data_IF_350375956719
#
_entry.id   IF_350375956719
#
_cell.length_a   1.000
_cell.length_b   1.000
_cell.length_c   1.000
_cell.angle_alpha   90.00
_cell.angle_beta   90.00
_cell.angle_gamma   90.00
#
_symmetry.space_group_name_H-M   'P 1'
#
loop_
_entity.id
_entity.type
_entity.pdbx_description
1 polymer ?
#
# COMPACT_ATOMS: atom_id res chain seq x y z
N UNK A 1 37.38 -63.51 -20.55
CA UNK A 1 37.00 -63.47 -19.51
C UNK A 1 37.13 -61.72 -19.21
N UNK A 2 36.46 -60.95 -19.39
CA UNK A 2 36.70 -59.43 -19.21
C UNK A 2 36.34 -59.27 -17.75
N UNK A 3 37.11 -58.45 -16.89
CA UNK A 3 36.58 -58.41 -15.62
C UNK A 3 36.35 -56.46 -15.72
N UNK A 4 34.80 -55.98 -16.06
CA UNK A 4 34.75 -54.63 -16.21
C UNK A 4 34.76 -54.36 -14.59
N UNK A 5 35.96 -53.47 -13.98
CA UNK A 5 36.25 -52.72 -13.20
C UNK A 5 34.64 -51.56 -13.26
N UNK A 6 33.90 -51.71 -13.14
CA UNK A 6 32.86 -50.60 -12.39
C UNK A 6 33.16 -50.05 -11.32
N UNK A 7 34.14 -48.99 -11.60
CA UNK A 7 34.30 -47.66 -11.02
C UNK A 7 33.14 -46.86 -10.43
N UNK A 8 32.80 -47.33 -9.18
CA UNK A 8 31.59 -46.46 -8.68
C UNK A 8 32.18 -45.20 -8.34
N UNK A 9 31.96 -44.33 -9.45
CA UNK A 9 32.00 -42.73 -9.00
C UNK A 9 31.27 -42.72 -7.92
N UNK A 10 31.17 -43.11 -6.56
CA UNK A 10 30.23 -42.48 -5.35
C UNK A 10 30.42 -40.78 -5.36
N UNK A 11 29.56 -40.32 -5.86
CA UNK A 11 29.16 -38.47 -6.37
C UNK A 11 28.77 -38.99 -4.69
N UNK A 12 29.39 -38.77 -3.77
CA UNK A 12 29.08 -37.92 -2.45
C UNK A 12 28.17 -36.83 -2.72
N UNK A 13 26.81 -36.57 -3.10
CA UNK A 13 26.27 -35.54 -2.83
C UNK A 13 26.24 -34.96 -1.58
N UNK A 14 27.30 -34.62 -0.78
CA UNK A 14 27.55 -33.36 0.22
C UNK A 14 26.76 -32.52 0.01
N UNK A 15 25.66 -32.31 -0.04
CA UNK A 15 24.78 -31.53 0.41
C UNK A 15 25.66 -30.52 1.88
N UNK A 16 26.59 -30.06 1.23
CA UNK A 16 27.05 -29.10 2.70
C UNK A 16 25.93 -28.07 2.90
N UNK A 17 25.51 -28.16 4.06
CA UNK A 17 24.72 -27.20 4.90
C UNK A 17 25.42 -26.19 4.88
N UNK A 18 25.28 -25.05 4.56
CA UNK A 18 26.12 -24.28 4.50
C UNK A 18 25.88 -23.68 5.79
N UNK A 19 26.53 -23.69 7.12
CA UNK A 19 26.08 -23.47 8.30
C UNK A 19 26.25 -21.60 8.47
N UNK A 20 24.93 -21.54 8.95
CA UNK A 20 24.71 -19.94 9.13
C UNK A 20 25.62 -19.19 9.51
N UNK A 21 25.86 -18.08 8.96
CA UNK A 21 26.81 -17.06 9.18
C UNK A 21 26.66 -16.04 10.19
N UNK A 22 27.39 -15.92 10.93
CA UNK A 22 27.12 -15.02 11.88
C UNK A 22 27.96 -13.59 11.54
N UNK A 23 27.82 -12.45 11.70
CA UNK A 23 28.62 -11.58 11.39
C UNK A 23 28.50 -10.31 12.55
N UNK A 24 29.68 -9.43 12.81
CA UNK A 24 29.64 -9.02 14.30
C UNK A 24 30.17 -9.37 15.32
N UNK A 25 29.51 -8.63 16.50
CA UNK A 25 29.68 -8.71 17.96
C UNK A 25 28.58 -7.81 18.63
N UNK A 26 28.31 -8.40 19.79
CA UNK A 26 27.24 -7.41 21.16
C UNK A 26 28.57 -6.72 21.32
N UNK A 27 29.50 -7.00 21.87
CA UNK A 27 30.60 -6.43 22.80
C UNK A 27 31.49 -5.50 21.84
N UNK A 28 32.04 -5.44 20.35
CA UNK A 28 32.94 -4.51 19.86
C UNK A 28 32.23 -4.66 18.67
N UNK A 29 32.77 -2.97 17.80
CA UNK A 29 32.28 -2.91 16.79
C UNK A 29 33.30 -3.09 15.68
N UNK A 30 32.49 -3.41 14.51
CA UNK A 30 33.44 -4.07 14.06
C UNK A 30 33.14 -3.65 12.36
N UNK A 31 33.85 -3.22 11.14
CA UNK A 31 33.49 -2.82 9.77
C UNK A 31 33.41 -4.41 9.32
N UNK A 32 32.61 -4.24 7.94
CA UNK A 32 32.17 -5.92 7.04
C UNK A 32 32.64 -4.94 5.73
N UNK A 33 33.32 -5.83 5.42
CA UNK A 33 33.20 -6.16 3.31
C UNK A 33 31.81 -6.55 3.49
N UNK A 34 31.85 -6.52 1.74
CA UNK A 34 30.51 -6.67 1.52
C UNK A 34 30.14 -8.50 2.10
N UNK A 35 28.71 -8.35 2.90
CA UNK A 35 28.16 -9.83 2.82
C UNK A 35 27.71 -10.37 2.36
N UNK A 36 28.33 -11.82 1.41
CA UNK A 36 27.23 -12.79 0.92
C UNK A 36 26.69 -13.86 2.21
N UNK A 37 25.31 -13.58 2.48
CA UNK A 37 24.47 -14.53 3.68
C UNK A 37 24.55 -15.61 2.77
N UNK A 38 24.65 -17.16 2.69
CA UNK A 38 24.44 -18.19 1.98
C UNK A 38 23.11 -18.97 2.30
N UNK A 39 22.90 -20.02 1.87
CA UNK A 39 21.60 -20.45 1.86
C UNK A 39 21.46 -21.30 3.06
N UNK A 40 21.30 -20.85 3.81
CA UNK A 40 20.95 -21.19 5.56
C UNK A 40 19.82 -20.48 6.11
N UNK A 41 19.04 -21.09 7.44
CA UNK A 41 18.11 -20.58 7.89
C UNK A 41 18.90 -20.11 9.43
N UNK A 42 18.92 -18.95 9.81
CA UNK A 42 19.68 -18.42 11.17
C UNK A 42 20.85 -17.70 10.66
N UNK A 43 20.87 -17.14 9.76
CA UNK A 43 22.14 -16.07 9.62
C UNK A 43 21.69 -14.79 10.44
N UNK A 44 22.90 -13.91 11.09
CA UNK A 44 22.89 -12.90 12.07
C UNK A 44 23.26 -11.58 11.61
N UNK A 45 23.12 -11.23 11.88
CA UNK A 45 23.71 -9.28 11.47
C UNK A 45 24.11 -9.04 12.86
N UNK A 46 24.84 -8.72 14.12
CA UNK A 46 24.58 -8.57 15.30
C UNK A 46 25.04 -7.14 15.18
N UNK A 47 24.79 -6.59 16.83
CA UNK A 47 24.69 -4.87 17.22
C UNK A 47 25.75 -4.34 16.57
N UNK A 48 26.98 -4.76 17.07
CA UNK A 48 28.36 -4.18 16.56
C UNK A 48 28.63 -4.29 14.85
N UNK A 49 28.13 -5.03 14.25
CA UNK A 49 28.50 -4.96 12.81
C UNK A 49 28.20 -3.74 12.32
N UNK A 50 28.80 -3.04 11.30
CA UNK A 50 29.08 -1.95 10.27
C UNK A 50 28.95 -2.41 9.00
N UNK A 51 27.93 -2.26 8.30
CA UNK A 51 27.89 -2.58 6.79
C UNK A 51 27.77 -1.67 5.79
N UNK A 52 28.96 -0.88 6.08
CA UNK A 52 29.26 0.03 5.33
C UNK A 52 29.49 -0.17 3.92
N UNK A 53 29.39 -2.06 3.64
CA UNK A 53 29.67 -2.10 2.09
C UNK A 53 28.37 -3.05 1.53
N UNK A 54 27.44 -3.14 2.32
CA UNK A 54 26.04 -3.93 2.34
C UNK A 54 25.93 -4.89 2.61
N UNK A 55 25.08 -5.69 2.19
CA UNK A 55 24.90 -7.12 2.31
C UNK A 55 23.83 -7.77 1.37
N UNK A 56 24.19 -8.97 0.55
CA UNK A 56 23.19 -9.83 -0.02
C UNK A 56 22.92 -11.10 0.27
N UNK A 57 21.44 -11.43 -0.03
CA UNK A 57 21.42 -12.89 0.16
C UNK A 57 21.77 -13.56 -1.26
N UNK A 58 21.97 -15.05 -0.70
CA UNK A 58 22.49 -16.26 -1.76
C UNK A 58 21.25 -16.70 -2.70
N UNK A 59 20.36 -16.60 -2.09
CA UNK A 59 19.14 -16.96 -3.09
C UNK A 59 17.58 -16.47 -1.62
N UNK A 60 16.43 -17.05 -2.11
CA UNK A 60 15.20 -17.01 -1.65
C UNK A 60 14.80 -18.17 -0.72
N UNK A 61 16.06 -18.83 -0.68
CA UNK A 61 15.79 -19.70 1.01
C UNK A 61 16.92 -19.44 1.95
N UNK A 62 17.56 -18.17 2.04
CA UNK A 62 18.72 -17.48 2.71
C UNK A 62 17.72 -17.14 4.08
N UNK A 63 17.64 -17.12 5.21
CA UNK A 63 17.52 -16.43 6.23
C UNK A 63 18.26 -15.43 7.20
N UNK A 64 17.99 -13.89 7.39
CA UNK A 64 19.23 -13.62 8.51
C UNK A 64 18.22 -12.72 9.22
N UNK A 65 18.50 -12.06 10.21
CA UNK A 65 18.27 -11.76 11.35
C UNK A 65 18.99 -10.64 11.20
N UNK A 66 18.52 -9.42 11.13
CA UNK A 66 19.19 -7.70 11.84
C UNK A 66 19.05 -7.06 13.40
N UNK A 67 20.09 -7.19 13.30
CA UNK A 67 20.67 -6.95 14.77
C UNK A 67 21.60 -5.39 15.09
N UNK A 68 22.08 -5.36 13.94
CA UNK A 68 22.91 -3.87 13.76
C UNK A 68 22.42 -2.51 14.44
N UNK A 69 23.21 -1.67 15.08
CA UNK A 69 22.98 -0.07 15.75
C UNK A 69 23.15 0.93 14.33
N UNK A 70 23.99 0.55 12.88
CA UNK A 70 24.83 1.21 12.04
C UNK A 70 24.02 1.59 11.00
N UNK A 71 24.08 2.03 10.25
CA UNK A 71 23.18 2.58 9.09
C UNK A 71 23.83 1.82 8.39
N UNK A 72 23.29 0.94 7.01
CA UNK A 72 23.75 0.37 5.90
C UNK A 72 23.74 1.12 4.60
N UNK A 73 25.81 0.86 4.42
CA UNK A 73 25.81 1.78 2.78
C UNK A 73 25.62 0.69 2.31
N UNK A 74 26.00 0.83 0.39
CA UNK A 74 26.45 0.07 -0.68
C UNK A 74 25.05 -1.05 -0.50
N UNK A 75 25.72 -2.05 -1.57
CA UNK A 75 24.20 -3.07 -2.28
C UNK A 75 23.60 -3.49 -0.86
N UNK A 76 22.47 -4.05 -0.77
CA UNK A 76 21.42 -4.57 -0.07
C UNK A 76 20.48 -5.56 -1.05
N UNK A 77 20.58 -6.68 -1.15
CA UNK A 77 19.66 -7.55 -2.33
C UNK A 77 19.21 -8.45 -1.22
N UNK A 78 18.28 -8.56 -0.72
CA UNK A 78 17.69 -9.90 -0.32
C UNK A 78 17.11 -11.27 -1.11
N UNK A 79 16.68 -11.03 -2.28
CA UNK A 79 16.88 -12.25 -2.93
C UNK A 79 15.72 -13.08 -3.00
N UNK A 80 14.38 -12.12 -2.62
CA UNK A 80 13.41 -12.85 -1.99
C UNK A 80 13.49 -13.77 -0.74
N UNK A 81 14.54 -13.50 -0.06
CA UNK A 81 15.12 -14.37 1.14
C UNK A 81 14.08 -14.05 2.53
N UNK A 82 14.67 -14.00 3.48
CA UNK A 82 14.13 -13.57 4.66
C UNK A 82 14.94 -12.62 5.86
N UNK A 83 14.52 -11.02 5.77
CA UNK A 83 14.91 -10.60 6.86
C UNK A 83 14.34 -10.47 7.64
N UNK A 84 14.45 -10.87 8.91
CA UNK A 84 14.00 -9.85 10.54
C UNK A 84 14.65 -9.17 10.85
N UNK A 85 13.81 -7.87 11.39
CA UNK A 85 14.68 -6.75 11.50
C UNK A 85 14.64 -6.81 13.39
N UNK A 86 15.43 -6.75 13.77
CA UNK A 86 15.24 -6.76 15.18
C UNK A 86 15.78 -5.14 16.13
N UNK A 87 16.14 -4.79 15.35
CA UNK A 87 16.42 -3.04 15.46
C UNK A 87 15.46 -2.37 13.88
N UNK A 88 15.72 -1.14 13.90
CA UNK A 88 15.87 -0.39 12.70
C UNK A 88 16.31 -0.22 11.82
N UNK A 89 16.19 -0.80 10.24
CA UNK A 89 17.27 -0.61 9.26
C UNK A 89 17.42 0.36 8.32
N UNK A 90 18.71 1.73 8.54
CA UNK A 90 18.35 2.62 8.12
C UNK A 90 19.09 2.27 7.06
N UNK A 91 19.03 2.94 5.67
CA UNK A 91 19.64 3.19 4.39
C UNK A 91 20.77 4.13 4.45
N UNK A 92 22.11 4.54 4.09
CA UNK A 92 22.70 5.94 4.51
C UNK A 92 23.28 5.92 2.61
N UNK A 93 23.32 7.00 2.20
CA UNK A 93 24.02 7.54 0.80
C UNK A 93 25.47 7.11 0.52
N UNK A 94 26.13 5.81 -0.21
CA UNK A 94 25.15 5.58 -0.78
C UNK A 94 24.88 4.06 -0.84
N UNK A 95 23.52 4.19 -0.80
CA UNK A 95 22.87 2.71 -0.67
C UNK A 95 21.90 2.07 -2.24
N UNK A 96 21.96 0.93 -2.28
CA UNK A 96 21.28 0.27 -3.26
C UNK A 96 20.14 -0.66 -2.81
N UNK A 97 18.83 -0.61 -3.15
CA UNK A 97 17.80 -1.95 -2.32
C UNK A 97 17.31 -2.76 -3.58
N UNK A 98 17.99 -3.14 -4.78
CA UNK A 98 17.68 -3.37 -5.90
C UNK A 98 16.65 -4.86 -6.48
N UNK A 99 16.92 -6.07 -5.24
CA UNK A 99 16.35 -6.81 -5.22
C UNK A 99 15.76 -7.32 -4.12
N UNK A 100 14.45 -6.88 -3.92
CA UNK A 100 13.22 -6.96 -3.37
C UNK A 100 13.33 -8.93 -1.83
N UNK A 101 13.10 -8.73 -1.23
CA UNK A 101 12.67 -9.94 0.10
C UNK A 101 11.36 -9.42 0.97
N UNK A 102 11.13 -10.87 1.43
CA UNK A 102 10.41 -11.07 2.59
C UNK A 102 11.10 -10.21 4.00
N UNK A 103 10.54 -9.06 4.22
CA UNK A 103 10.91 -8.56 5.75
C UNK A 103 9.73 -8.44 6.61
N UNK A 104 10.23 -9.45 7.38
CA UNK A 104 9.56 -9.26 9.33
C UNK A 104 10.07 -8.16 9.79
N UNK A 105 9.19 -6.90 10.16
CA UNK A 105 9.74 -5.84 10.67
C UNK A 105 10.12 -5.70 11.51
N UNK A 106 9.06 -6.63 13.01
CA UNK A 106 9.07 -6.57 14.31
C UNK A 106 8.26 -5.44 15.09
N UNK A 107 7.68 -4.48 14.35
CA UNK A 107 7.27 -3.01 14.45
C UNK A 107 8.56 -2.11 14.21
N UNK A 108 9.44 -2.49 13.90
CA UNK A 108 10.90 -1.60 13.21
C UNK A 108 10.51 -0.65 11.92
N UNK A 109 11.77 0.48 12.28
CA UNK A 109 11.95 0.78 10.59
C UNK A 109 12.95 0.35 9.67
N UNK A 110 12.06 0.58 8.00
CA UNK A 110 12.97 0.39 7.01
C UNK A 110 13.19 1.46 6.31
N UNK A 111 13.98 2.74 6.71
CA UNK A 111 14.44 4.04 6.10
C UNK A 111 14.86 3.66 4.69
N UNK A 112 14.88 4.26 3.76
CA UNK A 112 15.05 3.83 2.59
C UNK A 112 16.34 5.27 2.28
N UNK A 113 17.38 5.69 1.63
CA UNK A 113 18.42 6.57 1.23
C UNK A 113 17.90 7.00 0.22
N UNK A 114 18.14 8.63 0.04
CA UNK A 114 17.53 9.04 -1.22
C UNK A 114 18.12 8.30 -2.55
N UNK A 115 19.54 7.42 -2.50
CA UNK A 115 20.06 6.97 -3.89
C UNK A 115 18.88 5.70 -3.83
N UNK A 116 18.26 5.25 -3.42
CA UNK A 116 17.49 4.06 -3.97
C UNK A 116 16.23 4.70 -4.62
N UNK A 117 16.12 4.12 -5.92
CA UNK A 117 15.53 5.17 -6.99
C UNK A 117 14.33 4.18 -7.21
N UNK A 118 14.02 2.92 -7.21
CA UNK A 118 13.48 1.71 -7.64
C UNK A 118 13.45 0.64 -6.72
N UNK A 119 12.51 -0.23 -6.58
CA UNK A 119 12.08 -1.68 -5.94
C UNK A 119 11.69 -2.59 -6.68
N UNK A 120 12.11 -3.82 -7.28
CA UNK A 120 12.21 -4.75 -8.18
C UNK A 120 12.63 -6.16 -7.43
N UNK A 121 11.85 -7.15 -8.45
CA UNK A 121 12.42 -8.39 -7.80
C UNK A 121 13.72 -8.95 -9.34
N UNK A 122 13.71 -10.15 -8.66
CA UNK A 122 14.64 -10.65 -10.35
C UNK A 122 13.40 -11.37 -10.84
N UNK A 123 13.75 -11.19 -12.78
CA UNK A 123 12.46 -10.94 -13.47
C UNK A 123 12.35 -12.76 -13.89
N UNK A 124 12.38 -13.71 -13.01
CA UNK A 124 12.00 -15.20 -12.73
C UNK A 124 10.43 -15.55 -12.05
N UNK A 125 10.13 -14.20 -11.29
CA UNK A 125 9.65 -14.70 -10.23
C UNK A 125 7.92 -13.94 -9.95
N UNK A 126 7.07 -14.46 -10.46
CA UNK A 126 5.72 -13.81 -9.90
C UNK A 126 4.54 -13.82 -8.83
N UNK A 127 5.41 -14.04 -7.79
CA UNK A 127 4.74 -13.82 -6.47
C UNK A 127 5.07 -12.28 -5.70
N UNK A 128 3.97 -11.69 -4.72
CA UNK A 128 4.55 -10.70 -4.54
C UNK A 128 5.67 -10.95 -2.96
N UNK A 129 6.34 -10.07 -3.10
CA UNK A 129 6.84 -10.24 -1.04
C UNK A 129 6.33 -9.69 -0.28
N UNK A 130 6.38 -10.34 0.94
CA UNK A 130 5.77 -9.99 2.58
C UNK A 130 6.59 -9.06 3.11
N UNK A 131 5.93 -7.80 3.46
CA UNK A 131 6.47 -7.53 4.80
C UNK A 131 5.19 -6.88 5.64
N UNK A 132 6.25 -7.59 6.94
CA UNK A 132 4.89 -7.85 7.79
C UNK A 132 5.85 -6.69 9.28
N UNK A 133 4.44 -5.94 9.68
CA UNK A 133 4.25 -5.26 11.08
C UNK A 133 5.78 -4.13 10.72
N UNK A 134 5.97 -3.34 9.38
CA UNK A 134 6.74 -2.73 9.20
C UNK A 134 6.26 -1.63 9.26
N UNK A 135 7.32 -0.59 9.45
CA UNK A 135 7.06 1.41 8.77
C UNK A 135 8.54 1.49 7.97
N UNK A 136 7.94 1.52 6.61
CA UNK A 136 8.58 2.26 5.09
C UNK A 136 8.79 3.56 5.72
N UNK A 137 10.05 4.58 5.30
CA UNK A 137 10.33 5.81 4.96
C UNK A 137 10.81 6.03 3.82
N UNK A 138 10.43 6.96 2.66
CA UNK A 138 10.89 7.29 1.71
C UNK A 138 11.76 8.84 2.10
N UNK A 139 13.12 8.68 1.43
CA UNK A 139 13.78 9.76 0.95
C UNK A 139 14.19 10.14 -0.42
N UNK A 140 13.29 9.39 -1.41
CA UNK A 140 13.04 9.74 -2.82
C UNK A 140 11.73 9.45 -3.65
N UNK A 141 11.85 9.36 -4.78
CA UNK A 141 10.56 9.36 -5.50
C UNK A 141 11.43 7.74 -5.69
N UNK A 142 10.45 6.81 -5.70
CA UNK A 142 10.61 5.41 -5.87
C UNK A 142 9.82 4.60 -7.53
N UNK A 143 10.68 3.91 -8.36
CA UNK A 143 9.43 3.51 -9.57
C UNK A 143 9.52 1.62 -9.20
N UNK A 144 8.04 1.49 -8.30
CA UNK A 144 8.34 -0.57 -8.04
C UNK A 144 7.49 -1.05 -9.37
N UNK A 145 8.59 -1.77 -9.47
CA UNK A 145 7.96 -3.06 -10.62
C UNK A 145 7.45 -4.55 -10.40
N UNK A 146 7.32 -4.72 -8.69
CA UNK A 146 6.99 -5.74 -8.32
C UNK A 146 5.87 -5.45 -7.19
N UNK A 147 4.70 -6.91 -7.31
CA UNK A 147 4.10 -6.41 -5.93
C UNK A 147 4.75 -6.58 -4.32
N UNK A 148 4.06 -5.92 -3.14
CA UNK A 148 4.35 -6.18 -2.12
C UNK A 148 2.98 -6.32 -1.25
N UNK A 149 3.50 -7.73 -0.62
CA UNK A 149 1.59 -7.36 0.30
C UNK A 149 2.19 -7.26 1.98
N UNK A 150 2.20 -6.75 2.33
CA UNK A 150 1.69 -5.86 3.72
C UNK A 150 0.86 -6.67 4.73
N UNK A 151 1.13 -7.52 6.01
CA UNK A 151 0.39 -8.37 6.75
C UNK A 151 1.20 -7.41 7.91
N UNK A 152 -0.26 -7.24 9.19
CA UNK A 152 -0.32 -6.92 10.46
C UNK A 152 -0.64 -5.18 10.15
N UNK A 153 0.63 -4.52 11.12
CA UNK A 153 -0.03 -3.52 11.08
C UNK A 153 1.25 -1.95 10.20
N UNK A 154 1.08 -2.25 8.91
CA UNK A 154 2.48 -1.56 8.07
C UNK A 154 2.05 -0.01 8.19
N UNK A 155 2.98 0.71 7.65
CA UNK A 155 2.72 1.99 7.16
C UNK A 155 4.12 2.38 6.41
N UNK A 156 3.74 3.21 4.73
CA UNK A 156 4.74 3.96 4.10
C UNK A 156 4.54 5.45 4.19
N UNK A 157 5.42 6.17 4.77
CA UNK A 157 5.07 7.52 4.57
C UNK A 157 6.46 7.73 3.59
N UNK A 158 5.75 8.08 2.86
CA UNK A 158 6.26 9.35 1.63
C UNK A 158 6.97 10.80 1.78
N UNK A 159 6.95 11.36 2.84
CA UNK A 159 7.20 12.46 3.11
C UNK A 159 7.37 13.42 1.84
N UNK A 160 6.35 13.18 1.42
CA UNK A 160 6.12 14.18 -0.43
C UNK A 160 6.32 13.87 -1.47
N UNK A 161 7.12 12.18 -1.23
CA UNK A 161 7.33 11.76 -2.66
C UNK A 161 6.65 10.81 -3.44
N UNK A 162 7.03 10.74 -4.85
CA UNK A 162 6.23 9.79 -5.92
C UNK A 162 6.84 8.32 -5.50
N UNK A 163 5.27 7.29 -5.75
CA UNK A 163 5.98 5.91 -5.55
C UNK A 163 4.92 6.04 -6.83
N UNK A 164 5.66 5.50 -8.34
CA UNK A 164 5.40 5.21 -9.28
C UNK A 164 5.17 3.41 -9.87
N UNK A 165 3.87 2.69 -10.03
CA UNK A 165 3.76 1.62 -10.31
C UNK A 165 3.40 1.03 -11.63
N UNK A 166 5.14 0.61 -11.57
CA UNK A 166 4.74 0.34 -13.32
C UNK A 166 4.68 -1.65 -13.34
N UNK A 167 4.49 -2.36 -14.58
CA UNK A 167 4.71 -3.47 -14.36
C UNK A 167 3.27 -4.19 -13.88
N UNK A 168 4.06 -5.28 -13.01
CA UNK A 168 3.49 -5.82 -12.23
C UNK A 168 3.32 -4.96 -10.89
N UNK A 169 3.32 -4.36 -10.20
CA UNK A 169 3.49 -3.61 -8.84
C UNK A 169 2.18 -3.78 -8.36
N UNK A 170 2.21 -3.83 -7.19
CA UNK A 170 0.93 -3.88 -6.45
C UNK A 170 1.12 -3.50 -4.60
N UNK A 171 0.69 -2.49 -4.40
CA UNK A 171 0.24 -2.74 -3.02
C UNK A 171 -0.70 -3.33 -2.37
N UNK A 172 -0.67 -4.20 -1.46
CA UNK A 172 -1.59 -4.93 -1.10
C UNK A 172 -1.65 -5.10 -0.11
N UNK A 173 -2.85 -4.93 0.86
CA UNK A 173 -3.30 -5.01 2.38
C UNK A 173 -3.60 -6.65 2.57
N UNK A 174 -3.01 -7.21 2.93
CA UNK A 174 -3.04 -8.36 3.31
C UNK A 174 -4.05 -8.96 4.38
N UNK A 175 -4.49 -10.35 4.44
CA UNK A 175 -5.66 -10.40 5.52
C UNK A 175 -5.19 -9.62 6.40
N UNK A 176 -6.77 -8.75 7.26
CA UNK A 176 -7.16 -8.57 8.43
C UNK A 176 -5.64 -7.46 8.31
N UNK A 177 -4.47 -7.22 7.77
CA UNK A 177 -3.58 -5.68 7.75
C UNK A 177 -4.50 -4.64 7.44
N UNK A 178 -3.70 -3.92 8.54
CA UNK A 178 -3.69 -2.40 8.13
C UNK A 178 -2.48 -1.88 7.75
N UNK A 179 -2.95 -1.05 6.43
CA UNK A 179 -1.41 -0.29 5.47
C UNK A 179 -2.28 1.17 5.56
N UNK A 180 -1.20 1.50 6.20
CA UNK A 180 -1.24 3.18 6.14
C UNK A 180 -0.26 3.90 4.82
N UNK A 181 -0.60 4.88 4.06
CA UNK A 181 0.09 5.75 3.15
C UNK A 181 -0.13 6.72 3.93
N UNK A 182 1.07 7.36 4.27
CA UNK A 182 1.70 8.95 4.57
C UNK A 182 2.25 9.64 3.55
N UNK A 183 1.65 11.20 3.73
CA UNK A 183 2.33 12.23 2.66
C UNK A 183 2.86 11.73 1.37
N UNK A 184 2.17 11.13 0.78
CA UNK A 184 2.69 9.95 -0.44
C UNK A 184 1.63 10.50 -1.88
N UNK A 185 2.48 10.80 -3.25
CA UNK A 185 1.68 10.49 -4.32
C UNK A 185 1.66 9.16 -5.31
N UNK A 186 0.92 8.38 -5.39
CA UNK A 186 0.93 7.26 -6.08
C UNK A 186 0.64 7.34 -7.41
N UNK A 187 1.50 7.02 -8.37
CA UNK A 187 0.94 7.54 -10.07
C UNK A 187 0.74 5.83 -10.31
N UNK A 188 -0.35 5.58 -11.14
CA UNK A 188 -0.27 4.63 -12.04
C UNK A 188 -1.45 3.73 -11.51
N UNK A 189 -1.62 4.23 -10.81
CA UNK A 189 -3.17 3.53 -10.39
C UNK A 189 -4.08 3.30 -10.87
N UNK A 190 -4.66 1.57 -11.16
CA UNK A 190 -5.60 1.02 -11.89
C UNK A 190 -6.21 -0.63 -11.17
N UNK A 191 -6.79 -0.64 -11.60
CA UNK A 191 -7.20 -2.26 -11.23
C UNK A 191 -6.18 -3.31 -11.36
N UNK A 192 -6.21 -3.91 -9.82
CA UNK A 192 -4.88 -4.83 -9.14
C UNK A 192 -3.97 -3.89 -8.81
N UNK A 193 -3.76 -3.02 -9.01
CA UNK A 193 -2.91 -1.95 -8.48
C UNK A 193 -2.99 -1.44 -6.83
N UNK A 194 -3.81 -1.52 -6.07
CA UNK A 194 -4.09 -1.13 -5.06
C UNK A 194 -5.15 -2.08 -4.76
N UNK A 195 -5.49 -3.51 -3.69
CA UNK A 195 -6.82 -4.34 -3.36
C UNK A 195 -6.01 -4.67 -2.14
N UNK A 196 -7.19 -4.79 -1.30
CA UNK A 196 -7.03 -5.41 -0.49
C UNK A 196 -7.54 -7.55 -0.54
N UNK A 197 -6.72 -8.27 0.46
CA UNK A 197 -6.74 -9.38 0.22
C UNK A 197 -8.44 -9.76 0.53
N UNK A 198 -8.55 -9.10 1.45
CA UNK A 198 -10.37 -9.53 2.03
C UNK A 198 -10.73 -8.53 2.92
N UNK A 199 -12.15 -9.04 2.79
CA UNK A 199 -13.10 -7.76 4.04
C UNK A 199 -12.40 -7.00 5.21
N UNK A 200 -11.82 -7.89 5.70
CA UNK A 200 -11.13 -6.70 6.85
C UNK A 200 -9.65 -6.10 6.54
N UNK A 201 -9.42 -6.58 5.67
CA UNK A 201 -7.91 -5.62 5.27
C UNK A 201 -8.41 -3.54 5.36
N UNK A 202 -7.64 -3.21 5.65
CA UNK A 202 -8.06 -1.83 5.91
C UNK A 202 -6.78 -0.84 4.76
N UNK A 203 -7.00 0.36 4.45
CA UNK A 203 -6.41 1.30 3.78
C UNK A 203 -6.64 2.28 4.66
N UNK A 204 -5.69 3.20 5.30
CA UNK A 204 -5.48 4.52 5.91
C UNK A 204 -4.63 5.41 4.97
N UNK A 205 -5.11 6.50 4.68
CA UNK A 205 -4.69 7.05 3.63
C UNK A 205 -4.85 8.65 4.28
N UNK A 206 -3.18 8.91 4.79
CA UNK A 206 -3.03 10.23 5.42
C UNK A 206 -2.64 11.45 4.38
N UNK A 207 -2.95 12.68 3.78
CA UNK A 207 -2.77 13.46 2.87
C UNK A 207 -1.99 12.65 1.63
N UNK A 208 -2.49 11.54 0.76
CA UNK A 208 -2.71 10.67 0.20
C UNK A 208 -3.33 11.28 -1.69
N UNK A 209 -2.61 11.13 -2.68
CA UNK A 209 -3.28 11.22 -4.29
C UNK A 209 -2.66 10.08 -4.61
N UNK A 210 -4.23 9.28 -5.38
CA UNK A 210 -4.13 8.59 -5.99
C UNK A 210 -4.03 8.63 -7.52
N UNK A 211 -3.24 8.64 -8.37
CA UNK A 211 -2.96 8.96 -10.04
C UNK A 211 -3.17 8.07 -10.87
N UNK A 212 -4.70 8.16 -11.20
CA UNK A 212 -5.36 7.10 -12.01
C UNK A 212 -4.65 6.67 -13.36
N UNK A 213 -4.22 6.19 -14.01
CA UNK A 213 -3.95 5.56 -15.48
C UNK A 213 -4.79 4.78 -15.82
N UNK A 214 -5.46 4.07 -15.41
CA UNK A 214 -6.99 3.56 -16.31
C UNK A 214 -7.78 3.47 -14.85
N UNK A 215 -9.21 2.65 -14.96
CA UNK A 215 -10.49 2.85 -14.39
C UNK A 215 -9.83 1.43 -13.09
N UNK A 216 -9.94 2.20 -11.83
CA UNK A 216 -9.46 1.35 -10.58
C UNK A 216 -10.94 1.02 -9.98
N UNK A 217 -10.74 -0.07 -10.03
CA UNK A 217 -12.34 -0.97 -8.94
C UNK A 217 -11.36 -1.60 -7.88
N UNK A 218 -11.65 -0.61 -6.51
CA UNK A 218 -11.70 -1.56 -5.31
C UNK A 218 -13.03 -1.98 -4.79
N UNK A 219 -12.82 -3.35 -4.53
CA UNK A 219 -13.66 -4.68 -4.16
C UNK A 219 -13.53 -5.18 -3.24
N UNK A 220 -12.23 -4.94 -2.21
CA UNK A 220 -12.28 -5.56 -1.24
C UNK A 220 -11.20 -4.94 -0.28
N UNK A 221 -11.93 -5.20 0.89
CA UNK A 221 -11.85 -4.15 2.26
C UNK A 221 -11.82 -2.91 2.06
N UNK A 222 -11.88 -1.86 3.24
CA UNK A 222 -12.14 -0.42 3.65
C UNK A 222 -11.06 0.55 3.17
N UNK A 223 -11.58 2.01 3.05
CA UNK A 223 -10.55 2.68 3.30
C UNK A 223 -11.37 3.69 4.37
N UNK A 224 -10.31 4.59 4.98
CA UNK A 224 -10.02 5.02 6.37
C UNK A 224 -9.24 6.70 5.91
N UNK A 225 -9.94 7.72 5.36
CA UNK A 225 -9.38 8.99 5.29
C UNK A 225 -9.16 9.18 6.31
N UNK A 226 -7.59 9.88 6.07
CA UNK A 226 -7.19 11.10 7.52
C UNK A 226 -6.45 12.03 6.75
N UNK A 227 -7.01 13.51 7.09
CA UNK A 227 -6.63 14.71 6.11
C UNK A 227 -6.84 14.50 5.76
N UNK A 228 -6.05 14.76 4.37
CA UNK A 228 -6.74 14.34 3.10
C UNK A 228 -6.40 13.33 2.31
N UNK A 229 -7.66 12.66 1.36
CA UNK A 229 -7.17 12.00 0.20
C UNK A 229 -7.66 12.14 -0.87
N UNK A 230 -6.75 12.53 -2.21
CA UNK A 230 -7.20 13.06 -3.45
C UNK A 230 -7.20 11.78 -4.27
N UNK A 231 -7.66 11.74 -5.50
CA UNK A 231 -7.81 10.64 -6.28
C UNK A 231 -8.15 11.66 -7.92
N UNK A 232 -7.23 11.56 -8.79
CA UNK A 232 -7.31 12.18 -9.77
C UNK A 232 -6.99 11.44 -11.30
N UNK A 233 -6.85 12.49 -11.97
CA UNK A 233 -6.72 11.99 -13.62
C UNK A 233 -8.09 11.61 -14.10
N UNK A 234 -8.41 11.14 -15.10
CA UNK A 234 -9.55 11.14 -16.26
C UNK A 234 -10.51 9.52 -16.03
N UNK A 235 -10.10 8.83 -15.36
CA UNK A 235 -10.81 7.55 -15.05
C UNK A 235 -11.43 7.63 -14.67
N UNK A 236 -12.04 6.25 -13.92
CA UNK A 236 -13.30 5.93 -13.18
C UNK A 236 -12.87 5.17 -11.50
N UNK A 237 -13.05 5.77 -10.22
CA UNK A 237 -12.76 5.33 -9.43
C UNK A 237 -14.07 4.31 -9.11
N UNK A 238 -14.15 3.21 -9.11
CA UNK A 238 -14.73 2.31 -8.91
C UNK A 238 -15.08 1.39 -7.37
N UNK A 239 -16.14 1.31 -6.14
CA UNK A 239 -16.44 1.32 -5.47
C UNK A 239 -17.09 0.06 -5.05
N UNK A 240 -16.67 -0.95 -5.34
CA UNK A 240 -17.36 -2.28 -5.44
C UNK A 240 -17.40 -3.65 -4.08
N UNK A 241 -16.40 -2.72 -3.12
CA UNK A 241 -16.37 -3.50 -1.88
C UNK A 241 -17.31 -3.25 -0.64
N UNK A 242 -18.12 -4.19 -0.56
CA UNK A 242 -19.40 -4.54 0.55
C UNK A 242 -18.80 -4.09 2.16
N UNK A 243 -17.91 -3.39 2.02
CA UNK A 243 -16.64 -2.68 3.03
C UNK A 243 -17.90 -1.47 3.58
N UNK A 244 -17.58 -0.73 4.75
CA UNK A 244 -18.22 0.81 5.01
C UNK A 244 -16.30 1.20 4.96
N UNK A 245 -16.26 2.28 3.74
CA UNK A 245 -15.50 3.42 3.57
C UNK A 245 -15.52 4.56 5.06
N UNK A 246 -14.64 5.34 5.27
CA UNK A 246 -14.82 5.81 6.48
C UNK A 246 -13.99 7.50 6.02
N UNK A 247 -14.81 8.59 6.09
CA UNK A 247 -13.79 9.78 5.81
C UNK A 247 -13.78 10.44 7.49
N UNK A 248 -12.74 10.82 8.33
CA UNK A 248 -12.45 10.71 9.23
C UNK A 248 -12.72 12.39 9.74
N UNK A 249 -12.64 13.11 11.12
CA UNK A 249 -12.81 14.42 11.37
C UNK A 249 -11.84 14.92 10.76
N UNK A 250 -12.15 16.40 10.36
CA UNK A 250 -11.44 17.53 9.67
C UNK A 250 -10.98 16.90 8.40
N UNK A 251 -11.29 16.06 7.79
CA UNK A 251 -10.68 14.98 6.78
C UNK A 251 -11.71 14.78 5.60
N UNK A 252 -10.96 15.48 4.42
CA UNK A 252 -11.28 15.22 3.19
C UNK A 252 -10.89 13.95 2.36
N UNK A 253 -12.05 13.31 1.28
CA UNK A 253 -11.84 12.82 0.26
C UNK A 253 -12.48 13.80 -1.22
N UNK A 254 -11.32 13.74 -1.77
CA UNK A 254 -11.35 14.76 -3.30
C UNK A 254 -11.20 13.98 -4.20
N UNK A 255 -12.74 13.96 -5.38
CA UNK A 255 -12.60 13.57 -6.37
C UNK A 255 -12.21 15.28 -7.73
N UNK A 256 -10.53 14.99 -8.31
CA UNK A 256 -10.36 15.77 -8.90
C UNK A 256 -10.22 15.39 -10.93
N UNK A 257 -10.15 16.55 -11.66
CA UNK A 257 -10.15 16.36 -12.92
C UNK A 257 -10.71 15.72 -13.88
N UNK A 258 -12.22 15.71 -13.73
CA UNK A 258 -13.14 14.92 -14.72
C UNK A 258 -12.87 13.39 -14.50
N UNK A 259 -13.07 13.26 -13.33
CA UNK A 259 -12.63 11.47 -12.59
C UNK A 259 -13.99 11.43 -12.49
N UNK A 260 -14.82 10.08 -12.67
CA UNK A 260 -15.87 9.80 -12.11
C UNK A 260 -16.05 8.62 -10.64
N UNK A 261 -16.40 8.90 -9.82
CA UNK A 261 -16.89 8.20 -8.58
C UNK A 261 -17.81 7.39 -8.84
N UNK A 262 -17.97 6.04 -9.36
CA UNK A 262 -18.74 5.33 -9.35
C UNK A 262 -19.08 4.32 -7.69
N UNK A 263 -20.09 4.58 -7.46
CA UNK A 263 -21.02 3.96 -5.78
C UNK A 263 -21.25 2.84 -6.71
N UNK A 264 -21.17 1.73 -6.78
CA UNK A 264 -21.69 0.30 -7.42
C UNK A 264 -21.03 -1.20 -6.06
N UNK A 265 -21.32 -1.07 -4.98
CA UNK A 265 -21.41 -2.33 -3.86
C UNK A 265 -21.58 -3.31 -4.30
N UNK A 266 -21.20 -4.51 -4.14
CA UNK A 266 -22.06 -5.88 -4.27
C UNK A 266 -22.96 -5.96 -3.10
N UNK A 267 -23.49 -5.49 -2.49
CA UNK A 267 -24.49 -5.35 -1.86
C UNK A 267 -25.29 -4.05 -1.86
N UNK A 268 -26.06 -4.32 -1.32
CA UNK A 268 -28.12 -3.26 -1.54
C UNK A 268 -27.35 -2.23 -0.51
N UNK A 269 -26.20 -2.38 0.11
CA UNK A 269 -26.04 -1.25 1.27
C UNK A 269 -25.95 0.58 0.51
N UNK A 270 -26.22 1.50 1.24
CA UNK A 270 -26.67 2.73 0.44
C UNK A 270 -25.25 3.60 1.17
N UNK A 271 -24.78 2.90 2.71
CA UNK A 271 -23.80 3.90 3.62
C UNK A 271 -22.33 3.27 3.56
N UNK A 272 -21.95 2.54 2.77
CA UNK A 272 -20.87 2.24 2.77
C UNK A 272 -19.66 3.13 2.53
N UNK A 273 -20.14 4.78 2.27
CA UNK A 273 -19.12 5.92 2.45
C UNK A 273 -19.78 7.05 3.69
N UNK A 274 -19.13 6.95 4.84
CA UNK A 274 -19.35 7.52 5.89
C UNK A 274 -18.25 8.53 6.04
N UNK A 275 -19.12 9.69 6.55
CA UNK A 275 -18.85 10.99 7.09
C UNK A 275 -18.71 10.73 8.52
N UNK A 276 -17.83 10.74 9.07
CA UNK A 276 -17.57 10.10 11.04
C UNK A 276 -18.31 11.70 11.55
N UNK A 277 -17.96 13.37 10.60
CA UNK A 277 -18.44 14.34 11.85
C UNK A 277 -18.92 15.66 11.01
N UNK A 278 -19.70 16.68 11.12
CA UNK A 278 -19.91 18.03 10.34
C UNK A 278 -18.61 18.19 9.77
N UNK A 279 -17.03 18.08 10.09
CA UNK A 279 -16.11 18.41 9.59
C UNK A 279 -14.99 17.62 8.86
N UNK A 280 -15.94 16.41 8.58
CA UNK A 280 -15.53 15.14 6.94
C UNK A 280 -16.39 16.05 6.09
N UNK A 281 -15.19 16.00 5.29
CA UNK A 281 -15.80 16.64 3.69
C UNK A 281 -15.86 15.38 2.34
N UNK A 282 -16.75 15.44 2.17
CA UNK A 282 -16.41 15.17 0.19
C UNK A 282 -16.50 16.04 -0.59
N UNK A 283 -15.04 16.39 -1.68
CA UNK A 283 -15.40 17.08 -2.04
C UNK A 283 -15.79 16.80 -4.07
N UNK A 284 -16.40 17.72 -5.02
CA UNK A 284 -15.91 17.60 -6.30
C UNK A 284 -15.60 18.70 -6.96
N UNK A 285 -14.01 18.31 -7.73
CA UNK A 285 -13.48 19.58 -8.24
C UNK A 285 -13.59 19.33 -9.60
N UNK A 286 -14.69 19.35 -10.15
CA UNK A 286 -15.29 19.14 -11.59
C UNK A 286 -15.37 17.48 -11.91
N UNK A 287 -15.84 16.69 -11.11
CA UNK A 287 -15.96 15.67 -11.17
C UNK A 287 -17.17 14.82 -11.16
N UNK A 288 -17.38 13.85 -11.14
CA UNK A 288 -18.50 13.21 -11.54
C UNK A 288 -18.76 12.03 -10.08
N UNK A 289 -20.42 12.20 -9.83
CA UNK A 289 -20.77 11.41 -8.59
C UNK A 289 -21.93 10.57 -8.97
N UNK A 290 -21.63 9.33 -9.33
CA UNK A 290 -21.79 8.38 -10.23
C UNK A 290 -22.77 7.31 -9.14
N UNK A 291 -24.15 7.02 -8.87
CA UNK A 291 -24.70 5.71 -8.16
C UNK A 291 -25.22 5.04 -9.05
N UNK A 292 -25.24 3.60 -8.92
CA UNK A 292 -25.99 2.47 -9.59
C UNK A 292 -27.61 2.59 -9.43
N UNK A 293 -28.25 1.67 -9.65
CA UNK A 293 -29.19 1.09 -8.79
C UNK A 293 -29.36 1.02 -7.00
N UNK A 294 -28.18 0.68 -7.00
CA UNK A 294 -28.11 0.35 -5.09
C UNK A 294 -28.19 1.58 -4.93
N UNK A 295 -28.03 3.04 -5.19
CA UNK A 295 -28.13 3.63 -4.56
C UNK A 295 -27.40 4.50 -3.17
N UNK A 296 -27.29 5.55 -3.25
CA UNK A 296 -25.90 6.25 -2.39
C UNK A 296 -26.26 6.98 -1.26
N UNK A 297 -26.01 7.02 -0.08
CA UNK A 297 -26.82 7.79 0.91
C UNK A 297 -25.47 8.43 1.42
N UNK A 298 -25.40 9.99 1.91
CA UNK A 298 -24.76 10.75 2.24
C UNK A 298 -25.33 10.69 3.54
N UNK A 299 -24.91 10.52 5.16
CA UNK A 299 -25.28 11.74 6.19
C UNK A 299 -24.65 11.95 7.03
N UNK A 300 -24.38 13.18 7.65
CA UNK A 300 -23.31 14.23 8.50
C UNK A 300 -22.30 14.93 7.47
N UNK A 301 -21.84 15.61 7.88
CA UNK A 301 -20.70 15.82 7.09
C UNK A 301 -21.13 16.99 6.54
N UNK A 302 -20.02 17.51 5.08
CA UNK A 302 -20.28 18.54 4.37
C UNK A 302 -20.30 17.94 2.56
N UNK A 303 -20.46 18.23 1.93
CA UNK A 303 -20.48 17.40 0.17
C UNK A 303 -20.39 19.00 -0.15
N UNK A 304 -19.59 19.24 -1.12
CA UNK A 304 -19.40 20.56 -1.55
C UNK A 304 -18.43 20.36 -2.92
N UNK A 305 -19.03 21.07 -3.89
CA UNK A 305 -18.48 21.42 -5.29
C UNK A 305 -17.62 22.47 -5.53
N UNK A 306 -16.35 22.77 -6.37
CA UNK A 306 -15.94 23.67 -6.04
C UNK A 306 -15.66 23.76 -7.88
N UNK A 307 -16.48 23.18 -8.74
CA UNK A 307 -16.02 23.32 -10.02
C UNK A 307 -17.27 22.60 -10.82
N UNK A 308 -17.36 22.55 -12.29
CA UNK A 308 -18.79 22.23 -12.43
C UNK A 308 -18.59 20.55 -12.48
N UNK A 309 -19.61 20.24 -11.52
CA UNK A 309 -19.74 18.46 -11.14
C UNK A 309 -20.92 17.97 -11.59
N UNK A 310 -21.44 16.60 -11.33
CA UNK A 310 -22.56 15.89 -11.81
C UNK A 310 -22.76 14.94 -10.59
N UNK A 311 -23.40 15.07 -10.44
CA UNK A 311 -24.51 14.07 -9.77
C UNK A 311 -25.46 13.03 -10.72
N UNK A 312 -24.94 11.70 -10.93
CA UNK A 312 -26.09 10.98 -12.11
C UNK A 312 -26.44 9.64 -10.79
N UNK A 313 -27.36 9.42 -10.83
CA UNK A 313 -28.21 8.40 -10.44
C UNK A 313 -28.99 7.53 -11.30
N UNK A 314 -28.50 6.05 -11.71
CA UNK A 314 -29.34 5.21 -12.30
C UNK A 314 -30.50 5.00 -11.84
N UNK A 315 -30.90 4.80 -10.07
CA UNK A 315 -31.94 4.63 -10.12
C UNK A 315 -33.40 5.49 -10.42
N UNK A 316 -34.31 4.63 -10.31
CA UNK A 316 -35.33 5.40 -10.30
C UNK A 316 -36.56 5.66 -9.15
N UNK A 317 -36.30 5.09 -7.93
CA UNK A 317 -37.39 4.65 -6.53
C UNK A 317 -36.39 5.65 -5.53
N UNK A 318 -36.95 5.92 -4.46
CA UNK A 318 -35.78 6.52 -3.20
C UNK A 318 -35.08 5.67 -2.96
N UNK A 319 -35.13 4.51 -2.91
CA UNK A 319 -33.94 3.58 -2.11
C UNK A 319 -33.04 3.16 -3.13
N UNK A 320 -32.89 3.64 -4.11
CA UNK A 320 -31.79 3.92 -5.54
C UNK A 320 -31.45 5.25 -5.54
N UNK A 321 -31.95 5.89 -5.34
CA UNK A 321 -31.46 7.69 -5.44
C UNK A 321 -29.70 7.95 -4.78
N UNK A 322 -29.15 9.07 -5.07
CA UNK A 322 -28.37 9.60 -4.39
C UNK A 322 -29.00 10.42 -3.02
N UNK A 323 -28.81 10.29 -1.93
CA UNK A 323 -29.67 10.64 -0.58
C UNK A 323 -28.36 11.63 0.10
N UNK A 324 -28.73 12.73 0.65
CA UNK A 324 -28.04 13.63 1.45
C UNK A 324 -29.40 14.08 2.71
N UNK A 325 -28.84 13.10 3.99
CA UNK A 325 -29.68 13.03 5.11
C UNK A 325 -30.73 11.75 5.08
N UNK A 326 -31.22 11.41 6.42
CA UNK A 326 -31.71 10.44 6.61
C UNK A 326 -32.95 10.13 7.04
N UNK A 327 -33.58 11.60 7.12
CA UNK A 327 -34.53 12.21 7.86
C UNK A 327 -34.53 12.24 9.38
N UNK A 328 -32.83 12.30 9.87
CA UNK A 328 -32.88 12.52 11.30
C UNK A 328 -32.07 13.86 11.76
N UNK A 329 -32.19 14.95 12.65
CA UNK A 329 -31.05 16.32 12.42
C UNK A 329 -29.68 15.79 12.95
N UNK A 330 -29.23 14.27 13.42
CA UNK A 330 -28.12 13.81 13.46
C UNK A 330 -27.42 13.42 12.49
N UNK A 331 -28.06 13.60 11.59
CA UNK A 331 -27.61 13.04 10.02
C UNK A 331 -27.74 13.78 8.98
N UNK A 332 -28.24 14.81 9.27
CA UNK A 332 -28.00 15.99 7.87
C UNK A 332 -26.39 16.33 7.42
N UNK A 333 -26.84 16.73 6.25
CA UNK A 333 -25.64 16.87 5.21
C UNK A 333 -25.29 18.58 5.27
N UNK A 334 -24.39 19.16 5.28
CA UNK A 334 -24.32 20.07 4.82
C UNK A 334 -23.86 20.11 3.16
N UNK A 335 -24.57 21.09 2.48
CA UNK A 335 -23.75 20.93 0.88
C UNK A 335 -23.78 22.21 0.93
N UNK A 336 -22.32 22.39 0.22
CA UNK A 336 -21.62 23.94 -0.39
C UNK A 336 -21.49 24.04 -2.06
N UNK A 337 -22.53 24.52 -2.60
CA UNK A 337 -21.93 24.37 -4.27
C UNK A 337 -21.59 25.51 -4.34
N UNK A 338 -20.34 25.75 -4.27
CA UNK A 338 -19.57 27.19 -4.73
C UNK A 338 -19.36 26.86 -6.64
N UNK A 339 -19.70 25.85 -7.11
CA UNK A 339 -19.94 25.70 -8.60
C UNK A 339 -21.01 25.06 -9.49
N UNK A 340 -21.08 24.95 -10.52
CA UNK A 340 -22.53 24.36 -10.95
C UNK A 340 -22.14 22.87 -10.95
N UNK A 341 -23.82 22.39 -10.47
CA UNK A 341 -23.85 21.14 -10.60
C UNK A 341 -25.09 20.62 -11.01
N UNK A 342 -24.72 19.72 -11.92
CA UNK A 342 -25.45 19.11 -13.17
C UNK A 342 -25.87 17.93 -11.93
N UNK A 343 -27.43 17.79 -12.69
CA UNK A 343 -28.39 16.46 -11.52
C UNK A 343 -29.03 15.36 -12.51
N UNK A 344 -28.38 14.31 -13.29
CA UNK A 344 -29.45 13.64 -13.83
C UNK A 344 -29.65 12.48 -13.02
N UNK A 345 -30.65 12.14 -13.24
CA UNK A 345 -31.49 11.37 -12.67
C UNK A 345 -32.14 11.24 -10.84
N UNK A 346 -32.45 10.61 -10.19
CA UNK A 346 -32.98 10.55 -8.68
C UNK A 346 -32.21 11.28 -7.95
N UNK A 347 -32.11 12.41 -7.58
CA UNK A 347 -31.42 12.65 -6.06
C UNK A 347 -32.38 13.41 -4.56
N UNK A 348 -32.19 12.89 -3.73
CA UNK A 348 -33.14 13.14 -2.73
C UNK A 348 -32.51 14.09 -1.48
N UNK A 349 -33.21 15.15 -1.11
CA UNK A 349 -33.12 15.87 -0.30
C UNK A 349 -33.55 15.75 1.14
N UNK A 350 -32.68 14.73 2.49
CA UNK A 350 -33.35 14.19 3.39
C UNK A 350 -33.16 14.51 4.71
N UNK A 351 -32.90 16.29 4.64
CA UNK A 351 -32.28 16.82 5.60
C UNK A 351 -33.26 17.13 6.61
N UNK A 352 -33.70 17.37 7.98
CA UNK A 352 -34.59 17.49 8.44
C UNK A 352 -34.13 19.08 9.57
N UNK A 353 -35.57 19.71 10.28
CA UNK A 353 -35.32 20.76 10.36
C UNK A 353 -34.67 20.34 12.08
#
# INVERSE_FOLDING_TARGET
MRVVILLYLFVLNINFCLTALTIGSDSAVSRQALVTFPTATANIILGGAVMENGFVFTDALTTCSFSSFFSVLGPVNLQQGILTLLTDLIFEDPATFTYLGNIFGNSRVLELAPSVTYLQMTSAVTSNVVWDNLKVILNSDIIMRNGIEFTGNCSLDGRGHVVELVDDAELIAGTGATLKLKDVVIENVKTGKIQGLNSVSTYSLQNVEFVLSDDWNFSTGKLVVLDEFKISGTNKFIYTSDQVSTISFNSSLIFDSAITFSYNPTSNNRDLIQLLSATSLLELRGATLYSTTTGLRLTKGTFRTREKSYLVAEGSVSTQAISFGDGTVANNVTIIPNADLEIDGFVQYNNTA
#
